data_IF_128107453198
#
_entry.id   IF_128107453198
#
_cell.length_a   1.000
_cell.length_b   1.000
_cell.length_c   1.000
_cell.angle_alpha   90.00
_cell.angle_beta   90.00
_cell.angle_gamma   90.00
#
_symmetry.space_group_name_H-M   'P 1'
#
loop_
_entity.id
_entity.type
_entity.pdbx_description
1 polymer ?
#
# COMPACT_ATOMS: atom_id res chain seq x y z
N UNK A 1 2.93 18.62 32.02
CA UNK A 1 2.61 17.49 31.02
C UNK A 1 1.93 17.46 30.07
N UNK A 2 2.47 17.62 28.99
CA UNK A 2 1.28 17.77 27.62
C UNK A 2 1.23 16.05 27.58
N UNK A 3 0.08 15.52 27.50
CA UNK A 3 -0.40 14.55 27.37
C UNK A 3 -0.43 14.26 25.50
N UNK A 4 0.07 13.49 25.05
CA UNK A 4 0.41 13.27 23.17
C UNK A 4 -1.18 12.54 23.48
N UNK A 5 -1.51 12.93 22.36
CA UNK A 5 -2.81 12.68 21.79
C UNK A 5 -2.43 11.27 20.51
N UNK A 6 -2.18 10.22 21.07
CA UNK A 6 -2.55 9.06 19.86
C UNK A 6 -3.87 9.29 19.09
N UNK A 7 -3.22 9.64 18.01
CA UNK A 7 -4.46 9.29 16.76
C UNK A 7 -4.23 8.17 16.52
N UNK A 8 -5.13 6.78 16.10
CA UNK A 8 -5.53 5.83 15.68
C UNK A 8 -6.30 6.22 14.09
N UNK A 9 -5.09 6.21 12.99
CA UNK A 9 -5.61 5.94 11.82
C UNK A 9 -6.04 4.54 11.35
N UNK A 10 -7.49 4.49 10.87
CA UNK A 10 -7.52 3.59 9.73
C UNK A 10 -8.76 3.88 8.86
N UNK A 11 -7.91 3.43 7.53
CA UNK A 11 -8.68 3.20 6.27
C UNK A 11 -9.84 2.74 6.26
N UNK A 12 -11.00 2.90 5.98
CA UNK A 12 -12.34 2.07 5.31
C UNK A 12 -12.64 1.12 4.16
N UNK A 13 -11.33 1.44 3.73
CA UNK A 13 -11.21 0.80 2.07
C UNK A 13 -10.01 0.77 1.17
N UNK A 14 -9.33 -0.07 0.93
CA UNK A 14 -8.19 -0.38 0.13
C UNK A 14 -8.27 -1.26 -0.85
N UNK A 15 -7.76 -1.17 -1.97
CA UNK A 15 -7.87 -2.20 -2.90
C UNK A 15 -6.55 -3.44 -2.60
N UNK A 16 -6.18 -3.09 -1.46
CA UNK A 16 -4.92 -4.17 -1.23
C UNK A 16 -4.79 -5.63 -1.53
N UNK A 17 -6.16 -6.55 -1.72
CA UNK A 17 -6.41 -7.89 -2.21
C UNK A 17 -6.29 -8.14 -3.89
N UNK A 18 -6.83 -6.95 -4.12
CA UNK A 18 -7.01 -6.74 -5.85
C UNK A 18 -5.89 -6.96 -6.25
N UNK A 19 -5.10 -5.51 -5.84
CA UNK A 19 -3.52 -5.44 -5.96
C UNK A 19 -2.78 -6.83 -6.08
N UNK A 20 -2.77 -7.37 -4.78
CA UNK A 20 -2.01 -8.59 -4.63
C UNK A 20 -2.26 -9.44 -5.26
N UNK A 21 -3.20 -10.13 -5.84
CA UNK A 21 -4.04 -11.31 -6.26
C UNK A 21 -4.73 -11.00 -8.45
N UNK A 22 -4.81 -9.70 -8.33
CA UNK A 22 -5.20 -9.51 -10.02
C UNK A 22 -3.99 -9.64 -10.75
N UNK A 23 -3.15 -7.95 -10.11
CA UNK A 23 -1.78 -7.49 -10.26
C UNK A 23 -0.45 -8.19 -10.21
N UNK A 24 -0.79 -9.64 -9.41
CA UNK A 24 0.90 -10.12 -8.97
C UNK A 24 1.77 -9.36 -7.81
N UNK A 25 1.17 -8.32 -7.40
CA UNK A 25 2.54 -7.26 -6.73
C UNK A 25 2.61 -8.06 -5.18
N UNK A 26 3.82 -8.14 -4.73
CA UNK A 26 3.90 -8.68 -3.93
C UNK A 26 4.29 -6.88 -2.86
N UNK A 27 3.35 -7.60 -1.64
CA UNK A 27 2.37 -6.03 -0.81
C UNK A 27 3.95 -5.83 0.26
N UNK A 28 4.83 -7.23 -0.01
CA UNK A 28 5.89 -6.65 1.42
C UNK A 28 6.93 -5.61 0.53
N UNK A 29 6.89 -5.45 -0.78
CA UNK A 29 7.84 -4.57 -1.17
C UNK A 29 7.23 -2.53 -1.14
N UNK A 30 8.08 -2.31 -1.16
CA UNK A 30 7.72 -0.60 -1.41
C UNK A 30 7.20 -0.53 -2.45
N UNK A 31 6.55 0.77 -2.77
CA UNK A 31 5.77 1.38 -3.87
C UNK A 31 6.52 1.14 -4.74
N UNK A 32 7.53 2.04 -4.88
CA UNK A 32 8.83 2.30 -5.46
C UNK A 32 9.27 1.09 -6.07
N UNK A 33 9.61 -0.25 -5.41
CA UNK A 33 10.07 -1.44 -5.99
C UNK A 33 8.95 -1.94 -6.41
N UNK A 34 7.98 -2.27 -6.36
CA UNK A 34 6.92 -3.03 -6.90
C UNK A 34 6.78 -2.34 -8.66
N UNK A 35 6.55 -0.31 -8.25
CA UNK A 35 6.58 -0.22 -10.02
C UNK A 35 7.82 -0.52 -10.54
N UNK A 36 9.15 -0.71 -10.12
CA UNK A 36 10.34 -1.25 -10.81
C UNK A 36 10.34 -2.28 -11.61
N UNK A 37 9.29 -3.68 -10.76
CA UNK A 37 9.34 -4.79 -11.25
C UNK A 37 8.27 -4.96 -12.67
N UNK A 38 7.57 -3.76 -12.47
CA UNK A 38 6.52 -3.49 -13.76
C UNK A 38 6.98 -2.62 -14.73
N UNK A 39 8.42 -2.37 -14.99
CA UNK A 39 8.99 -1.33 -16.12
C UNK A 39 8.97 -2.17 -17.19
N UNK A 40 8.24 -1.38 -18.33
CA UNK A 40 7.90 -2.47 -19.70
C UNK A 40 6.63 -3.10 -19.69
N UNK A 41 6.08 -3.36 -18.66
CA UNK A 41 4.72 -3.79 -18.87
C UNK A 41 3.90 -2.91 -19.52
N UNK A 42 3.00 -3.33 -20.35
CA UNK A 42 1.91 -2.61 -20.90
C UNK A 42 1.10 -1.99 -20.63
N UNK A 43 0.24 -3.25 -19.72
CA UNK A 43 -1.24 -2.98 -19.07
C UNK A 43 -1.75 -2.27 -18.27
N UNK A 44 -2.67 -1.46 -18.66
CA UNK A 44 -3.45 -0.25 -18.18
C UNK A 44 -3.32 -0.11 -16.35
N UNK A 45 -2.25 0.35 -15.93
CA UNK A 45 -2.33 0.20 -14.50
C UNK A 45 -0.81 -0.23 -13.82
N UNK A 46 0.00 -0.76 -14.81
CA UNK A 46 1.23 -1.35 -13.96
C UNK A 46 2.11 -0.28 -14.41
N UNK A 47 3.34 -0.13 -12.76
CA UNK A 47 3.84 1.42 -12.37
C UNK A 47 2.94 2.40 -11.56
N UNK A 48 1.12 2.25 -11.59
CA UNK A 48 0.64 2.84 -10.76
C UNK A 48 -0.04 2.52 -9.25
N UNK A 49 0.68 1.61 -9.10
CA UNK A 49 0.57 0.88 -7.60
C UNK A 49 0.48 2.38 -6.37
N UNK A 50 -0.46 2.34 -5.61
CA UNK A 50 -0.16 3.72 -4.42
C UNK A 50 0.29 3.28 -2.94
N UNK A 51 -0.02 2.25 -2.26
CA UNK A 51 0.27 1.37 -1.25
C UNK A 51 0.40 -0.09 -1.02
N UNK A 52 1.17 0.10 -0.10
CA UNK A 52 1.64 -1.59 0.28
C UNK A 52 1.86 -1.12 1.65
N UNK A 53 2.17 -2.67 2.32
CA UNK A 53 2.32 -2.96 3.86
C UNK A 53 3.67 -1.62 4.17
N UNK A 54 4.23 -1.68 3.85
CA UNK A 54 5.58 -0.22 4.10
C UNK A 54 5.24 0.58 4.48
N UNK A 55 4.72 1.31 3.54
CA UNK A 55 3.47 2.22 3.59
C UNK A 55 2.69 2.73 4.26
N UNK A 56 1.85 1.57 4.73
CA UNK A 56 0.94 2.04 5.90
C UNK A 56 1.76 1.75 7.21
N UNK A 57 2.67 0.78 7.48
CA UNK A 57 3.51 0.96 8.57
C UNK A 57 3.94 2.15 9.02
N UNK A 58 4.50 3.13 7.57
CA UNK A 58 5.52 4.60 7.96
C UNK A 58 4.11 5.75 7.77
N UNK A 59 2.94 5.45 7.72
CA UNK A 59 2.05 5.85 7.54
C UNK A 59 1.27 6.32 8.87
N UNK A 60 1.72 5.09 9.84
CA UNK A 60 0.78 4.51 10.89
C UNK A 60 -0.66 4.04 10.98
N UNK A 61 -0.94 3.55 9.98
CA UNK A 61 -2.26 3.12 9.49
C UNK A 61 -2.02 1.91 9.76
N UNK A 62 -2.55 1.02 11.13
CA UNK A 62 -2.46 -0.57 11.83
C UNK A 62 -3.23 -0.77 10.92
N UNK A 63 -4.90 -0.45 10.33
CA UNK A 63 -5.78 -1.61 10.12
C UNK A 63 -7.10 -0.92 8.56
N UNK A 64 -6.68 -1.50 7.60
CA UNK A 64 -7.48 -1.32 6.47
C UNK A 64 -8.55 -2.55 6.34
N UNK A 65 -9.42 -2.15 5.65
CA UNK A 65 -10.15 -3.02 4.80
C UNK A 65 -9.45 -3.20 3.10
N UNK A 66 -9.19 -4.56 3.17
CA UNK A 66 -8.83 -4.49 1.66
C UNK A 66 -9.36 -5.81 0.74
#
# INVERSE_FOLDING_TARGET
MTKETTILLIDAHLDLAMNALEWNRDLNLSVEQVRQTEVGMKQKGRGCGTVTLPELRRAKVPLTIA
#
